data_IF_409398243309
#
_entry.id   IF_409398243309
#
_cell.length_a   1.000
_cell.length_b   1.000
_cell.length_c   1.000
_cell.angle_alpha   90.00
_cell.angle_beta   90.00
_cell.angle_gamma   90.00
#
_symmetry.space_group_name_H-M   'P 1'
#
loop_
_entity.id
_entity.type
_entity.pdbx_description
1 polymer ?
#
# COMPACT_ATOMS: atom_id res chain seq x y z
N UNK A 1 -45.87 -21.06 -6.46
CA UNK A 1 -44.88 -21.52 -5.19
C UNK A 1 -43.55 -20.93 -4.94
N UNK A 2 -43.82 -20.76 -3.57
CA UNK A 2 -42.42 -19.79 -3.12
C UNK A 2 -41.49 -20.61 -3.01
N UNK A 3 -40.53 -19.75 -3.89
CA UNK A 3 -38.95 -20.02 -4.74
C UNK A 3 -38.36 -19.95 -2.91
N UNK A 4 -38.79 -20.26 -1.81
CA UNK A 4 -38.08 -20.28 -0.43
C UNK A 4 -37.18 -21.34 0.10
N UNK A 5 -37.67 -22.51 -0.55
CA UNK A 5 -37.28 -23.62 -0.09
C UNK A 5 -36.17 -24.08 0.13
N UNK A 6 -35.57 -23.99 -1.59
CA UNK A 6 -34.25 -24.05 -2.17
C UNK A 6 -33.07 -23.28 -1.70
N UNK A 7 -33.09 -22.55 -0.68
CA UNK A 7 -32.12 -22.03 0.08
C UNK A 7 -32.11 -22.64 1.42
N UNK A 8 -33.24 -23.23 1.85
CA UNK A 8 -32.84 -24.13 3.11
C UNK A 8 -31.87 -25.32 3.13
N UNK A 9 -31.80 -25.89 2.19
CA UNK A 9 -30.66 -26.86 2.52
C UNK A 9 -29.12 -26.38 2.57
N UNK A 10 -28.62 -25.32 1.93
CA UNK A 10 -27.85 -24.59 1.33
C UNK A 10 -27.28 -23.75 3.12
N UNK A 11 -28.32 -23.33 3.47
CA UNK A 11 -28.22 -22.53 4.72
C UNK A 11 -28.31 -23.07 5.94
N UNK A 12 -29.07 -24.92 6.22
CA UNK A 12 -28.31 -26.21 7.09
C UNK A 12 -27.36 -26.25 7.17
N UNK A 13 -26.49 -26.41 5.66
CA UNK A 13 -24.79 -26.83 5.39
C UNK A 13 -24.01 -25.82 5.78
N UNK A 14 -24.69 -24.79 5.64
CA UNK A 14 -23.68 -23.55 5.93
C UNK A 14 -23.48 -23.44 7.54
N UNK A 15 -24.82 -23.43 8.05
CA UNK A 15 -24.77 -23.13 9.79
C UNK A 15 -23.75 -23.73 10.56
N UNK A 16 -23.56 -25.08 10.07
CA UNK A 16 -22.65 -26.45 10.41
C UNK A 16 -21.05 -26.68 10.02
N UNK A 17 -20.58 -25.34 9.19
CA UNK A 17 -19.30 -25.17 8.48
C UNK A 17 -18.67 -23.95 9.96
N UNK A 18 -17.31 -24.17 9.88
CA UNK A 18 -16.62 -22.84 10.05
C UNK A 18 -17.00 -21.33 9.71
N UNK A 19 -16.10 -20.72 10.51
CA UNK A 19 -16.67 -19.18 9.94
C UNK A 19 -15.48 -18.80 8.87
N UNK A 20 -16.01 -18.78 7.42
CA UNK A 20 -14.41 -17.79 6.81
C UNK A 20 -13.70 -16.50 7.17
N UNK A 21 -14.10 -15.67 8.88
CA UNK A 21 -13.64 -14.63 8.87
C UNK A 21 -12.37 -14.87 9.76
N UNK A 22 -11.69 -14.20 9.44
CA UNK A 22 -10.41 -13.86 10.10
C UNK A 22 -10.41 -13.21 11.51
N UNK A 23 -10.13 -13.16 12.37
CA UNK A 23 -10.14 -12.66 13.96
C UNK A 23 -9.28 -11.13 13.49
N UNK A 24 -9.39 -10.33 12.55
CA UNK A 24 -8.54 -8.93 13.10
C UNK A 24 -9.19 -8.14 14.09
N UNK A 25 -8.53 -7.45 14.61
CA UNK A 25 -6.84 -7.27 15.15
C UNK A 25 -5.68 -7.94 15.31
N UNK A 26 -6.56 -9.24 16.21
CA UNK A 26 -5.95 -9.99 16.75
C UNK A 26 -4.65 -11.10 15.76
N UNK A 27 -5.59 -11.61 15.18
CA UNK A 27 -4.72 -12.06 13.99
C UNK A 27 -4.70 -11.30 12.26
N UNK A 28 -3.63 -10.97 12.43
CA UNK A 28 -3.29 -9.55 11.09
C UNK A 28 -3.05 -10.89 10.18
N UNK A 29 -3.96 -10.19 8.78
CA UNK A 29 -3.88 -11.06 7.52
C UNK A 29 -2.19 -10.59 6.89
N UNK A 30 -2.30 -12.14 6.10
CA UNK A 30 -0.73 -12.01 5.81
C UNK A 30 -1.39 -11.40 4.10
N UNK A 31 -0.08 -10.40 3.81
CA UNK A 31 -0.58 -10.18 2.45
C UNK A 31 0.40 -11.02 1.42
N UNK A 32 -0.28 -11.05 0.01
CA UNK A 32 0.02 -12.17 -0.74
C UNK A 32 1.49 -11.70 -1.03
N UNK A 33 2.42 -12.45 -1.65
CA UNK A 33 3.57 -12.17 -2.60
C UNK A 33 3.26 -10.94 -3.59
N UNK A 34 4.28 -10.11 -3.93
CA UNK A 34 4.17 -8.84 -4.61
C UNK A 34 3.08 -7.99 -4.18
N UNK A 35 2.60 -8.43 -2.99
CA UNK A 35 1.45 -6.98 -2.34
C UNK A 35 2.29 -5.36 -2.27
N UNK A 36 1.69 -4.29 -2.67
CA UNK A 36 1.68 -3.19 -3.01
C UNK A 36 1.75 -2.17 -1.54
N UNK A 37 2.39 -2.64 -0.20
CA UNK A 37 2.23 -1.52 0.59
C UNK A 37 3.05 -0.38 0.49
N UNK A 38 3.02 -0.16 1.93
CA UNK A 38 4.14 1.22 1.96
C UNK A 38 5.15 1.50 1.53
N UNK A 39 5.23 2.56 0.48
CA UNK A 39 6.88 2.74 -0.15
C UNK A 39 8.40 2.77 0.98
N UNK A 40 9.14 2.20 0.90
CA UNK A 40 10.04 2.59 1.73
C UNK A 40 11.15 3.04 0.54
N UNK A 41 12.08 3.98 1.03
CA UNK A 41 13.03 4.70 0.13
C UNK A 41 14.61 4.61 0.94
N UNK A 42 15.57 4.14 -0.01
CA UNK A 42 16.96 4.01 0.44
C UNK A 42 17.56 5.32 -0.28
N UNK A 43 17.53 6.51 0.80
CA UNK A 43 18.48 7.67 0.67
C UNK A 43 19.95 7.35 -0.24
N UNK A 44 20.78 6.69 -0.05
CA UNK A 44 21.88 6.00 0.14
C UNK A 44 22.34 5.44 -1.57
N UNK A 45 21.01 4.89 -1.92
CA UNK A 45 21.05 4.72 -3.50
C UNK A 45 20.46 5.87 -4.67
N UNK A 46 19.96 7.04 -3.97
CA UNK A 46 19.07 8.17 -4.42
C UNK A 46 20.09 9.20 -5.41
N UNK A 47 20.06 9.27 -6.30
CA UNK A 47 20.57 10.43 -7.43
C UNK A 47 19.96 11.18 -7.63
N UNK A 48 18.72 11.70 -6.77
CA UNK A 48 17.93 13.15 -7.43
C UNK A 48 17.30 12.95 -8.80
N UNK A 49 17.94 11.93 -9.73
CA UNK A 49 16.79 12.43 -10.98
C UNK A 49 15.52 12.41 -11.48
N UNK A 50 14.57 12.42 -10.08
CA UNK A 50 13.36 12.81 -9.66
C UNK A 50 12.52 11.95 -10.98
N UNK A 51 13.30 10.77 -11.71
CA UNK A 51 11.86 9.99 -12.54
C UNK A 51 10.91 9.90 -12.13
N UNK A 52 10.78 8.70 -10.71
CA UNK A 52 9.85 8.75 -10.07
C UNK A 52 8.61 9.97 -10.05
N UNK A 53 9.14 11.04 -9.61
CA UNK A 53 7.95 11.93 -9.55
C UNK A 53 7.82 12.54 -10.84
N UNK A 54 8.22 12.11 -11.85
CA UNK A 54 7.65 12.49 -13.19
C UNK A 54 6.51 11.35 -13.39
N UNK A 55 6.62 10.16 -13.19
CA UNK A 55 5.87 8.98 -13.79
C UNK A 55 4.82 8.98 -12.61
N UNK A 56 4.93 9.17 -11.44
CA UNK A 56 3.55 9.04 -10.95
C UNK A 56 2.60 9.85 -11.17
N UNK A 57 1.60 9.18 -11.47
CA UNK A 57 0.10 9.52 -12.43
C UNK A 57 -0.62 10.20 -11.58
N UNK A 58 -0.63 10.09 -10.53
CA UNK A 58 -1.53 11.00 -9.13
C UNK A 58 -0.25 11.91 -8.58
N UNK A 59 0.56 12.37 -9.00
CA UNK A 59 2.07 13.43 -8.35
C UNK A 59 1.78 13.11 -7.12
N UNK A 60 1.99 12.05 -6.49
CA UNK A 60 1.67 12.00 -4.96
C UNK A 60 3.60 11.99 -4.16
N UNK A 61 4.63 11.88 -5.12
CA UNK A 61 5.71 11.39 -4.40
C UNK A 61 6.60 13.21 -4.81
N UNK A 62 7.11 13.18 -3.98
CA UNK A 62 8.36 14.92 -3.99
C UNK A 62 9.90 14.13 -3.30
N UNK A 63 10.49 14.87 -4.03
CA UNK A 63 12.22 14.39 -3.99
C UNK A 63 12.62 15.49 -3.32
N UNK A 64 13.07 16.07 -2.16
CA UNK A 64 13.73 17.11 -1.36
C UNK A 64 15.21 16.89 -1.38
N UNK A 65 16.03 17.53 -1.79
CA UNK A 65 17.10 17.59 -1.71
C UNK A 65 17.75 18.47 -0.32
N UNK A 66 18.37 17.66 0.52
CA UNK A 66 18.99 17.86 1.59
C UNK A 66 20.74 18.42 1.96
N UNK A 67 21.10 18.96 0.69
CA UNK A 67 22.44 18.84 0.62
C UNK A 67 23.15 17.68 0.82
N UNK A 68 25.03 17.44 0.55
CA UNK A 68 25.53 17.20 0.66
C UNK A 68 25.28 15.18 -0.20
N UNK A 69 24.45 15.50 -1.15
CA UNK A 69 24.15 14.22 -2.05
C UNK A 69 22.71 13.66 -1.10
N UNK A 70 22.32 13.98 -0.16
CA UNK A 70 21.33 13.22 0.42
C UNK A 70 19.95 13.90 -0.05
N UNK A 71 19.07 13.07 0.21
CA UNK A 71 17.73 13.25 -0.77
C UNK A 71 16.88 12.48 -0.01
N UNK A 72 15.77 13.11 0.44
CA UNK A 72 14.80 12.52 0.91
C UNK A 72 13.46 12.65 0.34
N UNK A 73 12.74 11.12 0.01
CA UNK A 73 11.76 11.10 -0.05
C UNK A 73 10.11 11.37 0.55
N UNK A 74 9.60 12.57 0.10
CA UNK A 74 8.06 12.92 0.93
C UNK A 74 7.13 11.85 -0.16
N UNK A 75 6.21 11.36 0.66
CA UNK A 75 5.07 10.93 -0.44
C UNK A 75 3.41 10.87 0.43
N UNK A 76 2.72 11.71 -0.29
CA UNK A 76 1.41 12.60 -0.14
C UNK A 76 0.17 10.57 0.25
N UNK A 77 0.28 9.74 0.67
CA UNK A 77 -0.68 8.97 0.95
C UNK A 77 -1.88 9.02 0.91
N UNK A 78 -2.81 10.41 0.56
CA UNK A 78 -4.13 10.82 0.35
C UNK A 78 -4.03 10.89 -1.11
N UNK A 79 -3.17 11.01 -1.96
CA UNK A 79 -2.64 10.89 -3.42
C UNK A 79 -2.66 9.80 -4.29
N UNK A 80 -1.33 9.03 -3.34
CA UNK A 80 -0.91 8.07 -3.76
C UNK A 80 -2.12 6.17 -3.77
N UNK A 81 -1.78 6.18 -5.16
CA UNK A 81 -2.38 5.17 -6.35
C UNK A 81 -2.22 3.34 -5.45
N UNK A 82 -1.11 3.20 -4.42
CA UNK A 82 -0.52 1.93 -4.97
C UNK A 82 0.06 1.53 -6.28
N UNK A 83 -0.01 2.26 -6.90
CA UNK A 83 0.49 1.06 -8.80
C UNK A 83 2.01 0.73 -8.68
N UNK A 84 3.03 1.08 -7.94
CA UNK A 84 4.46 1.25 -7.62
C UNK A 84 5.42 1.35 -8.91
N UNK A 85 4.32 2.10 -9.87
CA UNK A 85 5.50 2.81 -11.01
C UNK A 85 6.88 3.37 -10.20
N UNK A 86 7.14 4.48 -9.54
CA UNK A 86 8.03 4.63 -9.01
C UNK A 86 9.17 3.88 -8.88
N UNK A 87 8.26 2.46 -8.21
CA UNK A 87 9.91 1.85 -8.24
C UNK A 87 9.99 0.93 -9.37
N UNK A 88 9.20 0.97 -10.26
CA UNK A 88 9.92 0.06 -11.63
C UNK A 88 10.51 0.88 -12.07
N UNK A 89 10.08 2.13 -12.28
CA UNK A 89 11.09 3.20 -13.18
C UNK A 89 12.65 3.87 -12.54
N UNK A 90 12.60 3.29 -11.41
CA UNK A 90 14.10 3.63 -10.17
C UNK A 90 14.88 3.13 -10.72
N UNK A 91 15.86 3.36 -11.62
CA UNK A 91 17.37 3.18 -12.36
C UNK A 91 18.37 2.44 -11.28
N UNK A 92 18.05 2.74 -10.24
CA UNK A 92 19.16 2.50 -8.83
C UNK A 92 18.19 2.21 -7.83
N UNK A 93 16.84 0.99 -7.54
CA UNK A 93 16.43 0.78 -7.09
C UNK A 93 16.16 1.29 -5.41
N UNK A 94 16.49 2.79 -5.90
CA UNK A 94 16.54 3.23 -4.31
C UNK A 94 14.82 3.05 -3.68
N UNK A 95 13.64 3.10 -4.18
CA UNK A 95 12.35 3.07 -3.93
C UNK A 95 12.22 1.37 -4.08
N UNK A 96 11.11 0.93 -2.85
CA UNK A 96 10.61 -0.26 -2.61
C UNK A 96 9.10 -0.70 -2.42
N UNK A 97 8.72 -1.49 -2.39
CA UNK A 97 7.12 -1.81 -2.15
C UNK A 97 7.62 -2.72 -0.40
N UNK A 98 6.72 -2.27 0.34
CA UNK A 98 6.74 -3.46 1.55
C UNK A 98 5.06 -4.07 1.88
N UNK A 99 5.40 -4.62 2.74
CA UNK A 99 4.03 -5.41 3.05
C UNK A 99 3.40 -4.73 4.01
N UNK A 100 3.40 -3.22 4.26
CA UNK A 100 2.64 -2.39 5.51
C UNK A 100 1.57 -1.96 4.81
N UNK A 101 0.13 -2.04 5.50
CA UNK A 101 -0.98 -1.85 4.77
C UNK A 101 -1.68 -0.66 5.79
N UNK A 102 -1.18 -0.77 7.17
CA UNK A 102 -2.11 -0.39 8.51
C UNK A 102 -1.57 1.48 8.31
N UNK A 103 -2.03 2.22 7.07
CA UNK A 103 -1.13 3.53 7.36
C UNK A 103 -2.24 4.15 7.60
N UNK A 104 -3.21 4.26 8.40
CA UNK A 104 -4.43 5.25 8.77
C UNK A 104 -4.05 6.29 9.61
N UNK A 105 -4.53 7.08 9.49
CA UNK A 105 -4.29 8.66 9.80
C UNK A 105 -5.61 9.28 10.45
N UNK A 106 -6.03 10.40 11.31
CA UNK A 106 -7.33 11.00 11.23
C UNK A 106 -6.87 12.66 10.62
N UNK A 107 -6.05 12.75 10.50
CA UNK A 107 -5.59 14.07 9.86
C UNK A 107 -4.34 13.94 8.51
N UNK A 108 -5.06 14.71 7.41
CA UNK A 108 -4.69 14.76 6.02
C UNK A 108 -3.34 14.73 5.90
N UNK A 109 -2.83 16.01 7.11
CA UNK A 109 -1.53 16.15 7.36
C UNK A 109 -0.89 15.38 7.47
N UNK A 110 -1.14 14.19 8.33
CA UNK A 110 -0.11 12.95 8.85
C UNK A 110 -0.28 12.22 7.84
N UNK A 111 -0.91 11.99 5.99
CA UNK A 111 -0.88 11.27 5.22
C UNK A 111 0.50 11.95 4.68
N UNK A 112 0.97 13.13 5.02
CA UNK A 112 2.13 13.23 4.21
C UNK A 112 3.38 12.73 5.03
N UNK A 113 4.16 11.93 4.23
CA UNK A 113 4.49 10.71 5.29
C UNK A 113 6.04 10.87 4.22
N UNK A 114 7.03 10.98 5.20
CA UNK A 114 8.82 10.73 5.14
C UNK A 114 8.95 9.26 4.92
N UNK A 115 9.41 8.53 3.57
CA UNK A 115 9.72 7.24 3.68
C UNK A 115 11.19 7.30 3.32
#
# INVERSE_FOLDING_TARGET
MSKAGRILPLALKSLFQKPATTKYPFVKADPPAGFRGKLAFDASKCIGCRLCVRDCPSKAIEIVDMGDKKFKAVVRLDKCIYCAQCVDSCNKNALSVTREFELAAFDREKLKVDI
#
